data_IF_455315267921
#
_entry.id   IF_455315267921
#
_cell.length_a   1.000
_cell.length_b   1.000
_cell.length_c   1.000
_cell.angle_alpha   90.00
_cell.angle_beta   90.00
_cell.angle_gamma   90.00
#
_symmetry.space_group_name_H-M   'P 1'
#
loop_
_entity.id
_entity.type
_entity.pdbx_description
1 polymer ?
#
# COMPACT_ATOMS: atom_id res chain seq x y z
N UNK A 1 38.22 3.96 -0.20
CA UNK A 1 36.77 4.39 0.26
C UNK A 1 35.96 4.59 -0.56
N UNK A 2 35.27 3.09 -0.12
CA UNK A 2 34.06 2.86 -1.24
C UNK A 2 32.37 3.78 -0.81
N UNK A 3 32.68 4.90 -1.04
CA UNK A 3 31.25 5.32 -0.40
C UNK A 3 29.87 5.11 -1.44
N UNK A 4 29.78 3.69 -1.45
CA UNK A 4 28.26 3.21 -2.50
C UNK A 4 27.37 3.79 -1.27
N UNK A 5 27.11 4.81 -1.57
CA UNK A 5 25.90 5.66 -1.18
C UNK A 5 24.72 4.78 -0.91
N UNK A 6 24.21 4.03 0.37
CA UNK A 6 22.77 3.65 0.61
C UNK A 6 21.91 4.85 0.11
N UNK A 7 21.56 4.53 -1.05
CA UNK A 7 20.32 5.01 -1.67
C UNK A 7 18.90 4.28 -1.19
N UNK A 8 18.69 5.02 0.30
CA UNK A 8 17.47 4.14 1.29
C UNK A 8 16.52 4.01 0.05
N UNK A 9 16.27 2.47 -0.87
CA UNK A 9 15.61 2.52 -1.45
C UNK A 9 14.09 2.88 -0.99
N UNK A 10 13.73 3.79 -1.54
CA UNK A 10 11.96 4.39 -0.77
C UNK A 10 10.82 3.15 -0.28
N UNK A 11 10.88 2.26 -1.28
CA UNK A 11 10.11 1.03 -0.71
C UNK A 11 11.13 0.00 -0.02
N UNK A 12 11.51 -0.12 0.81
CA UNK A 12 12.07 -0.74 1.39
C UNK A 12 11.93 -0.70 3.07
N UNK A 13 11.80 -1.71 4.25
CA UNK A 13 11.84 -3.22 4.07
C UNK A 13 10.29 -3.36 3.44
N UNK A 14 10.31 -4.48 2.75
CA UNK A 14 9.11 -4.91 1.99
C UNK A 14 7.83 -5.69 2.89
N UNK A 15 6.63 -4.83 2.65
CA UNK A 15 5.74 -5.39 3.72
C UNK A 15 5.44 -7.10 3.67
N UNK A 16 5.30 -7.40 2.20
CA UNK A 16 5.42 -9.21 2.23
C UNK A 16 6.40 -9.35 2.00
N UNK A 17 6.80 -10.74 2.56
CA UNK A 17 8.25 -11.71 1.60
C UNK A 17 7.59 -12.09 0.67
N UNK A 18 8.40 -12.80 -0.29
CA UNK A 18 8.05 -13.81 -1.42
C UNK A 18 7.50 -15.17 -1.10
N UNK A 19 7.57 -15.51 0.10
CA UNK A 19 6.83 -16.72 0.33
C UNK A 19 5.42 -16.19 0.22
N UNK A 20 4.81 -15.31 1.17
CA UNK A 20 3.34 -14.87 1.70
C UNK A 20 2.56 -14.59 0.56
N UNK A 21 3.80 -13.76 -0.30
CA UNK A 21 3.08 -13.76 -2.04
C UNK A 21 2.70 -14.32 -2.74
N UNK A 22 3.96 -15.62 -2.92
CA UNK A 22 3.21 -16.87 -3.62
C UNK A 22 2.08 -17.61 -3.03
N UNK A 23 1.99 -17.49 -1.81
CA UNK A 23 1.05 -18.64 -1.07
C UNK A 23 -0.52 -17.74 -1.76
N UNK A 24 -0.40 -16.75 -1.66
CA UNK A 24 -1.67 -15.54 -1.98
C UNK A 24 -1.93 -15.84 -3.25
N UNK A 25 -0.65 -15.69 -4.24
CA UNK A 25 -1.45 -15.91 -5.75
C UNK A 25 -2.01 -17.31 -5.91
N UNK A 26 -1.92 -18.34 -5.58
CA UNK A 26 -2.45 -19.65 -5.97
C UNK A 26 -4.64 -19.55 -5.33
N UNK A 27 -4.83 -18.27 -4.04
CA UNK A 27 -6.05 -18.15 -3.59
C UNK A 27 -6.93 -17.69 -4.25
N UNK A 28 -7.99 -17.77 -4.23
CA UNK A 28 -9.04 -16.83 -4.77
C UNK A 28 -9.36 -15.84 -3.27
N UNK A 29 -10.43 -14.56 -3.54
CA UNK A 29 -10.19 -13.75 -3.13
C UNK A 29 -10.37 -13.88 -1.37
N UNK A 30 -11.40 -14.94 -1.32
CA UNK A 30 -11.90 -15.42 0.05
C UNK A 30 -10.42 -15.59 0.64
N UNK A 31 -9.46 -16.68 -0.02
CA UNK A 31 -8.45 -16.96 0.82
C UNK A 31 -7.19 -16.16 0.68
N UNK A 32 -7.19 -15.08 -0.24
CA UNK A 32 -6.20 -13.70 0.01
C UNK A 32 -6.58 -13.25 1.45
N UNK A 33 -7.76 -12.71 1.54
CA UNK A 33 -8.54 -11.78 2.43
C UNK A 33 -8.15 -12.65 4.01
N UNK A 34 -8.51 -13.85 4.07
CA UNK A 34 -8.17 -14.50 5.32
C UNK A 34 -6.46 -14.72 5.48
N UNK A 35 -5.86 -14.68 4.58
CA UNK A 35 -3.94 -14.75 4.69
C UNK A 35 -3.65 -13.39 4.80
N UNK A 36 -4.21 -12.55 4.53
CA UNK A 36 -4.31 -10.51 5.02
C UNK A 36 -4.73 -10.44 6.70
N UNK A 37 -5.68 -11.05 6.91
CA UNK A 37 -6.01 -10.92 8.24
C UNK A 37 -5.17 -11.73 9.02
N UNK A 38 -4.86 -12.52 9.34
CA UNK A 38 -3.77 -13.79 9.66
C UNK A 38 -2.34 -12.79 9.91
N UNK A 39 -2.16 -12.44 9.10
CA UNK A 39 -0.93 -11.35 8.36
C UNK A 39 -0.76 -10.78 9.32
N UNK A 40 -1.58 -9.67 9.02
CA UNK A 40 -1.66 -8.90 10.01
C UNK A 40 -2.56 -7.93 11.43
N UNK A 41 -2.28 -9.66 11.49
CA UNK A 41 -2.85 -10.11 13.29
C UNK A 41 -4.37 -9.10 13.84
N UNK A 42 -5.17 -9.40 12.77
CA UNK A 42 -6.64 -8.56 13.05
C UNK A 42 -7.34 -9.54 13.49
N UNK A 43 -8.06 -9.50 14.80
CA UNK A 43 -8.90 -10.14 15.64
C UNK A 43 -10.30 -9.25 16.00
N UNK A 44 -10.54 -8.36 15.64
CA UNK A 44 -11.75 -8.05 16.01
C UNK A 44 -12.50 -7.40 14.84
N UNK A 45 -12.70 -7.93 13.47
CA UNK A 45 -13.23 -7.29 12.14
C UNK A 45 -14.38 -7.15 12.52
N UNK A 46 -15.12 -7.85 13.51
CA UNK A 46 -16.72 -7.77 13.18
C UNK A 46 -17.02 -6.19 14.06
N UNK A 47 -15.96 -5.51 15.07
CA UNK A 47 -16.05 -4.74 16.18
C UNK A 47 -15.24 -4.07 15.64
N UNK A 48 -14.55 -3.37 15.32
CA UNK A 48 -12.91 -2.89 14.64
C UNK A 48 -13.39 -2.21 13.18
N UNK A 49 -13.78 -1.29 12.80
CA UNK A 49 -13.91 -0.53 11.49
C UNK A 49 -12.71 -0.30 10.90
N UNK A 50 -11.89 0.26 11.92
CA UNK A 50 -10.10 0.06 11.36
C UNK A 50 -9.78 -0.92 10.40
N UNK A 51 -10.10 -1.94 11.55
CA UNK A 51 -9.32 -3.49 11.16
C UNK A 51 -9.86 -4.31 9.88
N UNK A 52 -11.30 -3.66 9.97
CA UNK A 52 -12.03 -4.07 8.86
C UNK A 52 -11.77 -3.34 7.16
N UNK A 53 -11.43 -2.12 7.48
CA UNK A 53 -11.46 -1.20 6.59
C UNK A 53 -9.77 -1.04 5.84
N UNK A 54 -8.71 -1.73 6.86
CA UNK A 54 -7.57 -2.03 6.25
C UNK A 54 -7.62 -3.44 5.51
N UNK A 55 -8.44 -4.29 6.17
CA UNK A 55 -8.03 -5.36 5.39
C UNK A 55 -8.74 -5.28 4.06
N UNK A 56 -10.07 -4.71 3.63
CA UNK A 56 -10.28 -4.39 2.43
C UNK A 56 -9.43 -3.62 1.86
N UNK A 57 -8.90 -2.95 1.87
CA UNK A 57 -7.73 -1.83 1.54
C UNK A 57 -6.68 -2.78 0.71
N UNK A 58 -5.62 -3.60 1.77
CA UNK A 58 -4.87 -4.23 1.68
C UNK A 58 -5.47 -5.74 0.38
N UNK A 59 -6.58 -6.33 0.78
CA UNK A 59 -7.01 -7.48 -0.31
C UNK A 59 -7.73 -6.75 -0.97
N UNK A 60 -8.38 -5.93 -1.82
CA UNK A 60 -8.70 -4.98 -2.86
C UNK A 60 -7.02 -4.74 -3.69
N UNK A 61 -5.64 -4.48 -2.95
CA UNK A 61 -5.19 -4.03 -3.76
C UNK A 61 -4.14 -5.27 -4.30
N UNK A 62 -4.01 -6.09 -3.80
CA UNK A 62 -3.81 -7.49 -4.00
C UNK A 62 -4.04 -8.06 -4.93
N UNK A 63 -5.79 -8.40 -5.33
CA UNK A 63 -6.46 -8.68 -6.14
C UNK A 63 -6.43 -7.91 -7.11
N UNK A 64 -6.27 -6.46 -7.40
CA UNK A 64 -6.33 -5.79 -8.31
C UNK A 64 -4.44 -6.05 -9.19
N UNK A 65 -3.53 -6.12 -8.54
CA UNK A 65 -2.26 -6.40 -9.02
C UNK A 65 -2.45 -7.97 -9.56
N UNK A 66 -3.50 -8.83 -9.02
CA UNK A 66 -3.50 -10.51 -9.73
C UNK A 66 -3.94 -9.75 -11.12
N UNK A 67 -5.27 -9.13 -11.28
CA UNK A 67 -5.94 -8.80 -12.73
C UNK A 67 -4.69 -8.16 -13.32
N UNK A 68 -3.46 -7.61 -12.82
CA UNK A 68 -2.39 -6.77 -14.03
C UNK A 68 -1.10 -7.89 -13.95
N UNK A 69 -1.75 -9.04 -13.66
CA UNK A 69 -0.50 -10.17 -13.74
C UNK A 69 1.09 -9.75 -13.57
N UNK A 70 0.91 -9.04 -12.51
CA UNK A 70 2.53 -8.41 -11.78
C UNK A 70 3.31 -9.92 -11.19
N UNK A 71 4.57 -9.41 -11.92
CA UNK A 71 5.44 -10.45 -11.29
C UNK A 71 5.73 -10.60 -9.53
N UNK A 72 6.37 -11.90 -8.97
CA UNK A 72 6.68 -11.76 -7.71
C UNK A 72 7.75 -10.39 -6.89
N UNK A 73 8.57 -9.85 -7.57
CA UNK A 73 9.28 -8.53 -7.05
C UNK A 73 8.00 -7.31 -7.45
N UNK A 74 7.76 -7.27 -8.16
CA UNK A 74 6.36 -6.33 -8.24
C UNK A 74 5.36 -6.19 -7.55
N UNK A 75 4.97 -7.34 -7.32
CA UNK A 75 3.82 -7.74 -6.01
C UNK A 75 4.60 -7.08 -4.52
N UNK A 76 5.65 -7.57 -4.59
CA UNK A 76 6.43 -6.73 -2.95
C UNK A 76 6.18 -4.86 -3.09
N UNK A 77 6.74 -4.63 -4.37
CA UNK A 77 6.46 -3.26 -4.31
C UNK A 77 5.84 -2.74 -4.81
N UNK A 78 4.38 -3.11 -5.45
CA UNK A 78 3.49 -2.52 -4.94
C UNK A 78 2.49 -2.44 -3.63
N UNK A 79 2.50 -3.84 -2.58
CA UNK A 79 2.01 -4.00 -1.48
C UNK A 79 2.62 -3.28 -0.98
N UNK A 80 4.21 -2.80 -0.76
CA UNK A 80 5.19 -1.87 -0.18
C UNK A 80 4.52 -0.21 0.05
N UNK A 81 4.41 0.12 -1.41
CA UNK A 81 3.61 1.13 -1.76
C UNK A 81 2.45 1.39 -1.24
N UNK A 82 1.62 0.72 -1.27
CA UNK A 82 0.16 0.79 -0.43
C UNK A 82 0.00 0.94 1.40
N UNK A 83 1.25 0.06 1.78
CA UNK A 83 1.29 0.12 3.17
C UNK A 83 1.83 1.60 3.22
N UNK A 84 3.11 1.92 2.77
CA UNK A 84 3.68 3.47 3.03
C UNK A 84 2.66 4.61 3.00
N UNK A 85 1.72 4.70 1.66
CA UNK A 85 0.92 5.41 2.13
C UNK A 85 0.06 5.65 3.10
N UNK A 86 -0.26 4.29 3.84
CA UNK A 86 -0.74 4.69 4.59
C UNK A 86 -0.28 4.95 6.07
N UNK A 87 0.59 4.63 5.97
CA UNK A 87 1.82 4.47 7.18
C UNK A 87 2.03 6.38 6.96
N UNK A 88 2.26 7.04 5.97
CA UNK A 88 2.66 8.60 5.80
C UNK A 88 1.28 9.16 6.03
N UNK A 89 0.16 9.07 5.82
CA UNK A 89 -1.30 8.96 6.23
C UNK A 89 -1.10 8.98 7.48
N UNK A 90 -1.40 7.73 8.31
CA UNK A 90 -1.76 7.75 9.78
C UNK A 90 -0.19 8.09 10.57
N UNK A 91 0.73 8.61 10.06
CA UNK A 91 2.09 8.57 11.06
C UNK A 91 2.39 9.44 11.04
N UNK A 92 2.40 10.58 9.72
CA UNK A 92 3.08 12.10 9.60
C UNK A 92 1.76 12.75 9.15
N UNK A 93 0.50 12.45 9.25
CA UNK A 93 -0.78 13.40 9.21
C UNK A 93 -0.37 13.82 7.75
N UNK A 94 0.15 13.19 6.41
CA UNK A 94 0.34 13.80 4.88
C UNK A 94 -0.57 14.42 4.08
N UNK A 95 -0.63 15.41 3.81
CA UNK A 95 -2.06 15.86 3.21
C UNK A 95 -2.00 15.14 1.81
N UNK A 96 -3.33 15.24 1.64
CA UNK A 96 -3.79 14.84 -0.01
C UNK A 96 -2.36 15.26 -0.90
N UNK A 97 -2.53 16.49 -1.08
CA UNK A 97 -1.25 17.40 -1.61
C UNK A 97 0.12 16.97 -1.66
N UNK A 98 0.49 16.29 -0.54
CA UNK A 98 1.95 15.79 -0.29
C UNK A 98 2.11 14.39 -0.59
N UNK A 99 0.78 13.80 -0.74
CA UNK A 99 0.93 12.11 -0.79
C UNK A 99 0.84 11.89 -2.39
N UNK A 100 -0.20 13.18 -2.93
CA UNK A 100 0.21 12.63 -4.81
C UNK A 100 1.68 13.02 -4.71
N UNK A 101 2.38 14.29 -4.23
CA UNK A 101 3.75 14.44 -4.39
C UNK A 101 4.69 13.35 -4.15
N UNK A 102 4.73 13.10 -3.25
CA UNK A 102 5.89 11.79 -2.71
C UNK A 102 5.36 11.01 -3.67
N UNK A 103 3.86 10.24 -4.12
CA UNK A 103 3.64 9.29 -5.04
C UNK A 103 4.58 9.29 -6.21
N UNK A 104 4.27 11.28 -6.70
CA UNK A 104 5.03 11.19 -8.31
C UNK A 104 6.54 10.59 -7.59
N UNK A 105 7.32 10.95 -6.67
CA UNK A 105 8.52 10.86 -6.10
C UNK A 105 9.34 9.23 -6.68
N UNK A 106 8.25 8.57 -5.81
CA UNK A 106 8.89 7.12 -5.86
C UNK A 106 8.53 6.90 -7.03
N UNK A 107 7.39 7.09 -8.02
CA UNK A 107 7.21 6.57 -9.09
C UNK A 107 8.10 6.66 -10.02
N UNK A 108 8.57 8.04 -10.14
CA UNK A 108 9.96 8.44 -10.87
C UNK A 108 11.43 7.09 -10.27
N UNK A 109 11.06 6.72 -9.19
CA UNK A 109 12.50 5.59 -8.64
C UNK A 109 12.24 4.41 -9.21
N UNK A 110 10.89 3.72 -9.22
CA UNK A 110 10.51 2.57 -9.62
C UNK A 110 9.92 2.13 -10.96
N UNK A 111 9.69 3.50 -11.82
CA UNK A 111 9.19 3.42 -12.89
C UNK A 111 10.00 3.29 -13.97
N UNK A 112 9.76 3.36 -15.18
CA UNK A 112 10.67 3.60 -16.52
C UNK A 112 11.89 4.99 -16.54
N UNK A 113 13.20 4.92 -15.86
CA UNK A 113 14.02 5.79 -16.24
C UNK A 113 14.19 5.89 -18.01
N UNK A 114 14.36 7.12 -18.38
CA UNK A 114 14.45 7.83 -19.64
C UNK A 114 16.35 7.82 -19.59
N UNK A 115 16.99 6.71 -18.23
CA UNK A 115 18.17 6.95 -18.54
C UNK A 115 18.92 5.41 -19.23
N UNK A 116 19.44 5.26 -20.36
CA UNK A 116 20.21 4.34 -20.49
C UNK A 116 20.78 3.68 -19.38
N UNK A 117 21.53 3.82 -18.48
CA UNK A 117 22.18 3.53 -17.74
C UNK A 117 21.49 3.07 -16.67
N UNK A 118 19.87 2.84 -16.15
CA UNK A 118 19.20 1.98 -15.69
C UNK A 118 18.01 1.13 -16.14
N UNK A 119 18.54 0.97 -17.56
CA UNK A 119 17.43 0.25 -18.02
C UNK A 119 16.60 -1.57 -17.16
N UNK A 120 18.39 -1.85 -16.30
CA UNK A 120 17.94 -2.93 -15.71
C UNK A 120 16.98 -2.64 -14.18
N UNK A 121 16.93 -1.77 -13.63
CA UNK A 121 16.44 -1.18 -12.52
C UNK A 121 15.27 -0.75 -12.38
N UNK A 122 14.18 -0.46 -13.31
CA UNK A 122 12.94 -0.09 -13.58
C UNK A 122 11.83 -1.66 -13.07
N UNK A 123 11.27 -1.46 -12.03
CA UNK A 123 10.68 -2.15 -11.33
C UNK A 123 9.17 -2.44 -12.13
N UNK A 124 8.59 -1.34 -12.95
CA UNK A 124 7.56 -0.79 -13.74
C UNK A 124 7.75 -0.55 -14.96
N UNK A 125 7.08 -1.00 -15.71
CA UNK A 125 6.94 0.09 -16.92
C UNK A 125 5.98 0.65 -16.94
N UNK A 126 6.35 1.40 -18.35
CA UNK A 126 5.26 2.80 -18.22
C UNK A 126 3.88 2.87 -18.14
N UNK A 127 3.24 1.60 -18.65
CA UNK A 127 1.38 1.29 -18.66
C UNK A 127 1.40 0.64 -16.80
N UNK A 128 2.26 -0.04 -16.45
CA UNK A 128 2.56 -0.70 -15.06
C UNK A 128 2.29 1.12 -13.79
N UNK A 129 3.20 1.30 -14.15
CA UNK A 129 3.36 2.76 -13.57
C UNK A 129 1.66 3.82 -13.41
N UNK A 130 1.47 3.92 -14.83
CA UNK A 130 0.38 4.62 -15.01
C UNK A 130 -0.80 4.06 -14.22
N UNK A 131 -1.11 2.39 -14.81
CA UNK A 131 -1.82 2.28 -13.69
C UNK A 131 -2.07 1.67 -12.63
N UNK A 132 -0.57 1.73 -11.69
CA UNK A 132 -0.67 1.99 -10.28
C UNK A 132 -1.05 3.26 -9.81
N UNK A 133 -1.08 4.27 -10.23
CA UNK A 133 -1.11 5.37 -10.18
C UNK A 133 -2.84 5.79 -10.11
N UNK A 134 -3.58 5.55 -11.24
CA UNK A 134 -4.74 5.57 -11.12
C UNK A 134 -5.53 4.73 -10.50
N UNK A 135 -5.00 3.14 -10.08
CA UNK A 135 -5.55 2.67 -8.95
C UNK A 135 -5.71 3.40 -7.35
N UNK A 136 -4.12 4.23 -7.34
CA UNK A 136 -4.18 4.68 -5.94
C UNK A 136 -5.39 6.27 -5.96
N UNK A 137 -5.14 6.73 -7.03
CA UNK A 137 -6.43 7.62 -7.03
C UNK A 137 -7.69 7.39 -7.03
N UNK A 138 -8.22 5.81 -7.67
CA UNK A 138 -9.45 5.31 -7.28
C UNK A 138 -9.95 4.96 -5.77
N UNK A 139 -8.51 4.15 -5.55
CA UNK A 139 -8.58 3.45 -4.01
C UNK A 139 -8.66 4.67 -2.36
N UNK A 140 -7.30 4.58 -2.69
CA UNK A 140 -6.77 5.81 -1.51
C UNK A 140 -7.29 7.28 -1.73
N UNK A 141 -6.96 7.61 -2.65
CA UNK A 141 -7.09 9.67 -2.91
C UNK A 141 -8.67 9.56 -3.03
N UNK A 142 -9.13 9.20 -4.05
CA UNK A 142 -10.53 9.43 -3.81
C UNK A 142 -11.20 9.18 -2.53
N UNK A 143 -11.12 8.43 -1.38
CA UNK A 143 -11.06 8.00 0.11
C UNK A 143 -10.44 8.78 0.91
N UNK A 144 -9.94 9.85 1.00
CA UNK A 144 -8.71 10.64 1.48
C UNK A 144 -9.05 10.72 2.92
N UNK A 145 -10.07 11.74 3.21
CA UNK A 145 -10.85 12.12 4.00
C UNK A 145 -11.67 11.26 4.81
N UNK A 146 -12.03 9.41 4.51
CA UNK A 146 -12.33 8.71 5.37
C UNK A 146 -11.33 8.12 5.86
N UNK A 147 -9.97 7.65 5.54
CA UNK A 147 -8.99 7.04 6.08
C UNK A 147 -8.57 8.07 6.94
N UNK A 148 -8.25 9.31 6.61
CA UNK A 148 -7.70 10.43 7.68
C UNK A 148 -8.95 10.48 9.22
N UNK A 149 -10.30 10.36 8.95
CA UNK A 149 -11.14 10.65 9.29
C UNK A 149 -10.95 8.97 10.39
N UNK A 150 -10.59 7.98 10.22
CA UNK A 150 -10.67 6.57 10.70
C UNK A 150 -9.16 6.39 11.32
N UNK A 151 -8.12 7.64 10.93
CA UNK A 151 -7.16 7.78 11.88
C UNK A 151 -7.22 8.29 13.17
N UNK A 152 -7.14 9.49 12.70
CA UNK A 152 -7.59 10.71 14.17
C UNK A 152 -8.74 11.35 14.23
N UNK A 153 -9.76 10.45 14.14
CA UNK A 153 -11.49 10.69 14.50
C UNK A 153 -11.11 10.35 16.43
N UNK A 154 -11.19 10.63 16.73
CA UNK A 154 -11.69 11.27 18.41
C UNK A 154 -13.14 9.45 18.23
N UNK A 155 -12.27 8.25 18.85
CA UNK A 155 -13.61 7.90 19.02
C UNK A 155 -14.73 8.58 19.44
N UNK A 156 -15.97 8.91 19.31
CA UNK A 156 -16.84 9.41 20.51
C UNK A 156 -16.95 9.12 22.23
N UNK A 157 -16.24 9.43 23.18
CA UNK A 157 -16.64 8.82 24.24
C UNK A 157 -17.85 9.06 24.56
N UNK A 158 -19.02 7.62 24.34
CA UNK A 158 -20.03 7.54 24.73
C UNK A 158 -20.28 8.11 25.96
N UNK A 159 -20.56 9.68 25.99
CA UNK A 159 -21.14 9.82 27.57
C UNK A 159 -22.21 9.06 27.74
N UNK A 160 -22.48 8.29 28.29
CA UNK A 160 -23.65 7.96 28.62
C UNK A 160 -24.19 8.59 30.26
N UNK A 161 -25.14 9.10 29.87
CA UNK A 161 -25.35 10.07 30.88
C UNK A 161 -26.39 9.07 31.70
N UNK A 162 -25.52 9.02 33.16
CA UNK A 162 -25.97 8.63 34.47
C UNK A 162 -27.31 9.71 34.80
N UNK A 163 -28.06 10.16 34.67
CA UNK A 163 -29.49 10.16 35.54
C UNK A 163 -29.37 9.27 36.88
#
# INVERSE_FOLDING_TARGET
KDDSQEHEKILSPDFLSVAQITEMLAEDIDGIQQKLEKFLNFKNLHTCLNQAILLDYYTSGFWWAKGMEFSVPQYSKFMTLLDMLLHNLRTLHMSLEDSIKWLGEVMAQVGPSNSPKNEKCNIFDAKQANAIIDYIKISLFQHYKLYEFLFYSSREEIVIGTE
#
